data_IF_326699825434
#
_entry.id   IF_326699825434
#
_cell.length_a   1.000
_cell.length_b   1.000
_cell.length_c   1.000
_cell.angle_alpha   90.00
_cell.angle_beta   90.00
_cell.angle_gamma   90.00
#
_symmetry.space_group_name_H-M   'P 1'
#
loop_
_entity.id
_entity.type
_entity.pdbx_description
1 polymer ?
#
# COMPACT_ATOMS: atom_id res chain seq x y z
N UNK A 1 -69.97 -4.89 42.45
CA UNK A 1 -69.98 -5.80 41.68
C UNK A 1 -69.50 -5.84 40.46
N UNK A 2 -68.40 -5.66 39.75
CA UNK A 2 -67.88 -5.61 38.22
C UNK A 2 -66.84 -4.86 38.26
N UNK A 3 -65.58 -4.77 37.61
CA UNK A 3 -64.73 -6.24 37.39
C UNK A 3 -63.80 -5.09 36.73
N UNK A 4 -62.59 -5.81 37.63
CA UNK A 4 -60.75 -5.04 36.81
C UNK A 4 -60.70 -5.76 35.68
N UNK A 5 -60.37 -4.60 34.54
CA UNK A 5 -59.90 -4.68 33.50
C UNK A 5 -58.37 -4.09 33.95
N UNK A 6 -57.36 -5.35 33.44
CA UNK A 6 -56.16 -5.32 33.69
C UNK A 6 -55.82 -5.57 32.25
N UNK A 7 -55.34 -4.32 31.38
CA UNK A 7 -54.90 -3.70 30.62
C UNK A 7 -53.62 -4.54 30.39
N UNK A 8 -52.90 -5.32 30.17
CA UNK A 8 -51.40 -5.72 29.85
C UNK A 8 -51.15 -5.28 28.66
N UNK A 9 -50.39 -4.12 28.79
CA UNK A 9 -49.90 -3.80 27.29
C UNK A 9 -48.65 -4.32 27.33
N UNK A 10 -48.52 -5.31 26.37
CA UNK A 10 -47.77 -6.05 25.99
C UNK A 10 -46.50 -5.00 25.47
N UNK A 11 -45.42 -4.66 26.37
CA UNK A 11 -44.51 -3.86 25.27
C UNK A 11 -43.84 -4.87 24.41
N UNK A 12 -43.93 -4.62 23.23
CA UNK A 12 -44.11 -5.02 21.90
C UNK A 12 -42.61 -4.55 21.69
N UNK A 13 -41.35 -5.03 22.47
CA UNK A 13 -40.07 -4.93 21.78
C UNK A 13 -39.70 -5.22 20.65
N UNK A 14 -40.37 -4.38 19.71
CA UNK A 14 -39.36 -4.88 18.93
C UNK A 14 -37.86 -4.68 18.14
N UNK A 15 -37.26 -5.24 18.70
CA UNK A 15 -35.91 -5.57 18.16
C UNK A 15 -35.44 -6.08 17.26
N UNK A 16 -35.59 -4.92 15.97
CA UNK A 16 -34.86 -4.84 15.31
C UNK A 16 -33.04 -5.10 15.35
N UNK A 17 -32.92 -6.23 15.56
CA UNK A 17 -31.57 -6.56 15.45
C UNK A 17 -30.84 -5.62 14.67
N UNK A 18 -30.13 -4.29 14.92
CA UNK A 18 -28.99 -3.42 14.44
C UNK A 18 -27.46 -4.70 14.73
N UNK A 19 -27.02 -5.76 13.93
CA UNK A 19 -25.80 -5.73 13.69
C UNK A 19 -24.41 -4.61 14.26
N UNK A 20 -24.62 -4.29 15.46
CA UNK A 20 -23.54 -3.21 15.70
C UNK A 20 -22.12 -3.92 15.80
N UNK A 21 -21.78 -3.53 14.87
CA UNK A 21 -20.08 -4.31 14.46
C UNK A 21 -18.99 -3.20 15.44
N UNK A 22 -18.55 -3.57 16.46
CA UNK A 22 -17.73 -2.51 17.36
C UNK A 22 -16.80 -2.72 16.76
N UNK A 23 -15.63 -2.27 16.04
CA UNK A 23 -14.25 -2.22 15.40
C UNK A 23 -13.15 -1.21 16.24
N UNK A 24 -12.23 -2.00 17.06
CA UNK A 24 -10.86 -1.28 17.08
C UNK A 24 -9.98 -0.83 15.78
N UNK A 25 -10.27 0.28 15.09
CA UNK A 25 -9.50 0.46 14.40
C UNK A 25 -7.52 1.33 14.74
N UNK A 26 -7.66 1.18 15.67
CA UNK A 26 -6.30 2.14 16.37
C UNK A 26 -5.28 1.03 16.28
N UNK A 27 -5.36 0.17 15.64
CA UNK A 27 -4.44 -1.05 15.30
C UNK A 27 -4.33 -0.91 14.40
N UNK A 28 -5.17 -0.23 13.01
CA UNK A 28 -4.82 -0.24 11.76
C UNK A 28 -3.22 0.64 10.99
N UNK A 29 -2.86 0.00 10.39
CA UNK A 29 -1.66 0.81 9.39
C UNK A 29 -1.89 2.23 9.18
N UNK A 30 -1.13 3.00 9.53
CA UNK A 30 -1.63 4.29 8.74
C UNK A 30 -0.92 4.29 7.50
N UNK A 31 -1.43 4.75 6.38
CA UNK A 31 -1.55 4.77 4.91
C UNK A 31 -0.91 6.37 4.30
N UNK A 32 0.17 6.58 3.99
CA UNK A 32 0.10 8.31 3.22
C UNK A 32 0.22 8.25 2.04
N UNK A 33 0.34 8.93 0.94
CA UNK A 33 0.70 9.39 -0.05
C UNK A 33 1.67 10.32 0.02
N UNK A 34 2.84 9.64 -0.72
CA UNK A 34 4.22 10.33 -0.92
C UNK A 34 4.67 10.39 -2.12
N UNK A 35 4.96 11.64 -2.56
CA UNK A 35 5.51 12.26 -3.88
C UNK A 35 7.00 12.43 -3.61
N UNK A 36 7.96 11.87 -4.42
CA UNK A 36 8.93 12.28 -4.46
C UNK A 36 10.36 12.65 -5.82
N UNK A 37 11.20 13.22 -5.48
CA UNK A 37 12.20 13.28 -6.85
C UNK A 37 13.07 11.49 -6.65
N UNK A 38 13.71 11.64 -7.64
CA UNK A 38 15.01 10.21 -7.59
C UNK A 38 15.68 10.13 -6.56
N UNK A 39 15.67 8.84 -6.15
CA UNK A 39 16.72 8.97 -4.76
C UNK A 39 17.77 9.07 -4.95
N UNK A 40 18.50 8.77 -6.24
CA UNK A 40 19.85 7.95 -6.32
C UNK A 40 20.17 6.92 -5.24
N UNK A 41 19.20 6.04 -4.84
CA UNK A 41 19.52 5.38 -3.94
C UNK A 41 19.74 3.57 -4.88
N UNK A 42 21.13 3.18 -4.90
CA UNK A 42 21.08 1.83 -5.64
C UNK A 42 20.34 1.15 -5.37
N UNK A 43 19.56 0.92 -3.57
CA UNK A 43 19.34 -0.23 -3.43
C UNK A 43 17.67 -0.47 -4.06
N UNK A 44 17.22 0.80 -4.82
CA UNK A 44 16.35 0.97 -5.70
C UNK A 44 16.60 -0.05 -6.95
N UNK A 45 17.85 -0.56 -7.82
CA UNK A 45 17.92 -0.66 -9.00
C UNK A 45 17.53 -2.34 -8.59
N UNK A 46 17.85 -2.85 -7.56
CA UNK A 46 17.81 -4.28 -7.12
C UNK A 46 16.46 -4.60 -7.40
N UNK A 47 15.32 -3.81 -7.47
CA UNK A 47 13.81 -3.82 -8.09
C UNK A 47 13.06 -5.37 -7.88
N UNK A 48 13.53 -6.06 -6.90
CA UNK A 48 12.53 -7.56 -6.79
C UNK A 48 12.69 -7.54 -5.55
N UNK A 49 13.49 -6.92 -4.23
CA UNK A 49 13.29 -6.93 -2.81
C UNK A 49 12.45 -6.25 -2.21
N UNK A 50 12.37 -6.66 -1.13
CA UNK A 50 11.32 -5.68 -0.06
C UNK A 50 12.03 -4.41 0.34
N UNK A 51 12.68 -3.87 -0.61
CA UNK A 51 13.20 -2.27 -0.81
C UNK A 51 12.25 -1.28 0.15
N UNK A 52 10.98 -1.08 -0.42
CA UNK A 52 10.36 -0.54 0.88
C UNK A 52 10.28 -0.42 1.93
N UNK A 53 10.22 -1.99 2.56
CA UNK A 53 10.88 -2.20 4.12
C UNK A 53 12.08 -1.90 4.59
N UNK A 54 13.18 -1.93 3.56
CA UNK A 54 14.40 -1.55 3.85
C UNK A 54 14.83 -0.13 4.21
N UNK A 55 14.25 0.85 2.98
CA UNK A 55 14.31 2.21 2.61
C UNK A 55 13.42 2.64 3.51
N UNK A 56 12.10 2.34 2.83
CA UNK A 56 10.88 3.34 3.71
C UNK A 56 10.57 2.82 4.66
N UNK A 57 10.86 2.00 5.87
CA UNK A 57 10.50 1.20 6.69
C UNK A 57 9.07 1.04 6.77
N UNK A 58 8.11 0.68 5.48
CA UNK A 58 6.81 0.47 5.63
C UNK A 58 6.59 -0.65 4.43
N UNK A 59 5.17 -0.81 4.20
CA UNK A 59 4.93 -1.33 3.07
C UNK A 59 4.67 -0.67 1.66
N UNK A 60 4.96 -0.43 0.82
CA UNK A 60 4.28 0.16 -0.31
C UNK A 60 3.18 -0.79 -0.74
N UNK A 61 2.00 -0.08 -1.24
CA UNK A 61 1.10 -0.67 -1.44
C UNK A 61 0.37 -0.30 -2.49
N UNK A 62 0.77 0.88 -2.97
CA UNK A 62 0.43 1.14 -4.79
C UNK A 62 1.71 2.44 -5.02
N UNK A 63 2.24 2.50 -6.09
CA UNK A 63 2.93 3.45 -6.69
C UNK A 63 3.08 3.81 -7.92
N UNK A 64 3.30 4.51 -9.16
CA UNK A 64 3.48 5.25 -9.96
C UNK A 64 4.83 5.97 -10.43
N UNK A 65 5.17 6.48 -11.29
CA UNK A 65 6.52 6.85 -11.96
C UNK A 65 5.93 7.67 -12.69
N UNK A 66 6.83 9.09 -12.70
CA UNK A 66 6.97 10.01 -14.05
C UNK A 66 7.84 9.99 -14.81
N UNK A 67 7.73 9.60 -16.16
CA UNK A 67 8.72 9.27 -16.74
C UNK A 67 9.19 10.13 -17.69
N UNK A 68 10.43 10.54 -17.78
CA UNK A 68 11.31 11.64 -18.76
C UNK A 68 10.78 12.51 -19.55
N UNK A 69 9.76 12.13 -20.05
CA UNK A 69 8.50 13.09 -20.65
C UNK A 69 7.92 13.69 -20.26
N UNK A 70 7.63 13.52 -18.71
CA UNK A 70 6.96 14.14 -18.24
C UNK A 70 5.80 13.63 -17.92
N UNK A 71 5.58 12.33 -18.62
CA UNK A 71 3.38 11.85 -18.00
C UNK A 71 4.32 10.77 -17.27
N UNK A 72 3.06 10.26 -16.61
CA UNK A 72 2.90 9.66 -14.98
C UNK A 72 2.35 8.38 -15.66
N UNK A 73 3.00 7.01 -15.44
CA UNK A 73 2.69 5.79 -15.82
C UNK A 73 0.84 5.30 -14.72
N UNK A 74 0.76 4.25 -15.03
CA UNK A 74 -0.32 3.71 -14.42
C UNK A 74 0.09 3.28 -13.37
N UNK A 75 -0.90 3.33 -12.07
CA UNK A 75 -0.50 2.82 -11.12
C UNK A 75 -0.21 1.33 -11.03
N UNK A 76 1.14 1.18 -10.52
CA UNK A 76 1.32 -0.13 -10.18
C UNK A 76 1.17 -0.94 -8.89
N UNK A 77 0.73 -2.04 -8.70
CA UNK A 77 0.89 -2.77 -7.25
C UNK A 77 2.32 -3.95 -6.64
N UNK A 78 2.67 -3.65 -5.73
CA UNK A 78 4.38 -4.66 -5.16
C UNK A 78 3.68 -6.00 -5.74
N UNK A 79 3.81 -6.38 -6.66
CA UNK A 79 4.12 -8.03 -7.45
C UNK A 79 2.22 -7.99 -7.90
N UNK A 80 1.98 -7.27 -8.73
CA UNK A 80 0.85 -6.79 -9.31
C UNK A 80 1.04 -5.99 -10.60
N UNK A 81 0.92 -6.06 -11.93
CA UNK A 81 1.09 -5.50 -12.71
C UNK A 81 2.58 -4.36 -12.98
N UNK A 82 4.01 -5.36 -11.79
CA UNK A 82 4.93 -3.63 -11.92
C UNK A 82 6.15 -4.80 -11.97
N UNK A 83 6.33 -6.08 -12.97
CA UNK A 83 7.13 -6.42 -13.40
C UNK A 83 7.76 -5.56 -14.65
N UNK A 84 9.34 -4.92 -15.03
CA UNK A 84 9.83 -4.04 -15.44
C UNK A 84 10.46 -5.38 -17.08
N UNK A 85 10.31 -4.41 -18.02
CA UNK A 85 10.35 -5.55 -19.70
C UNK A 85 12.06 -5.78 -19.28
N UNK A 86 12.62 -5.02 -18.53
CA UNK A 86 13.97 -4.37 -18.60
C UNK A 86 14.99 -5.82 -17.46
N UNK A 87 15.70 -6.48 -17.66
CA UNK A 87 16.62 -7.36 -16.99
C UNK A 87 17.74 -6.08 -15.75
N UNK A 88 17.86 -6.44 -14.42
CA UNK A 88 19.42 -6.02 -14.30
C UNK A 88 20.14 -5.96 -15.06
N UNK A 89 20.50 -5.05 -15.54
CA UNK A 89 22.12 -4.78 -15.94
C UNK A 89 23.37 -5.39 -15.22
N UNK A 90 24.19 -5.42 -15.17
CA UNK A 90 25.54 -5.42 -14.27
C UNK A 90 25.97 -4.02 -14.39
N UNK A 91 25.85 -3.39 -12.63
CA UNK A 91 25.43 -2.17 -12.20
C UNK A 91 26.85 -2.15 -11.53
N UNK A 92 28.32 -1.71 -12.49
CA UNK A 92 29.99 -1.50 -12.02
C UNK A 92 29.61 -0.39 -10.98
N UNK A 93 28.80 0.44 -10.92
CA UNK A 93 28.74 1.86 -9.73
C UNK A 93 27.99 1.67 -8.25
N UNK A 94 26.90 0.43 -8.61
CA UNK A 94 25.98 0.12 -7.49
C UNK A 94 27.18 -1.45 -6.43
N UNK A 95 27.81 -1.32 -5.46
CA UNK A 95 27.79 -1.99 -4.57
C UNK A 95 27.08 -2.74 -3.87
N UNK A 96 26.36 -3.03 -3.98
CA UNK A 96 24.66 -3.75 -4.03
C UNK A 96 25.16 -5.15 -4.54
N UNK A 97 24.66 -6.20 -3.95
CA UNK A 97 24.49 -7.44 -4.34
C UNK A 97 23.28 -7.42 -5.50
N UNK A 98 23.74 -6.83 -6.52
CA UNK A 98 22.45 -7.45 -7.83
C UNK A 98 22.28 -8.51 -8.48
N UNK A 99 21.80 -9.70 -8.61
CA UNK A 99 21.44 -10.60 -9.56
C UNK A 99 21.68 -9.72 -10.99
N UNK A 100 22.86 -9.67 -11.43
CA UNK A 100 22.95 -9.19 -13.00
C UNK A 100 21.96 -10.09 -13.98
N UNK A 101 21.10 -9.79 -14.58
CA UNK A 101 20.18 -10.82 -15.60
C UNK A 101 19.33 -11.03 -14.76
N UNK A 102 18.50 -10.29 -13.96
CA UNK A 102 17.31 -10.86 -12.98
C UNK A 102 16.53 -9.93 -13.33
N UNK A 103 15.31 -10.37 -13.22
CA UNK A 103 13.71 -9.83 -13.69
C UNK A 103 13.57 -8.54 -12.52
N UNK A 104 13.28 -7.47 -12.54
CA UNK A 104 12.95 -6.74 -11.49
C UNK A 104 11.39 -5.66 -11.46
N UNK A 105 11.39 -5.05 -10.67
CA UNK A 105 9.57 -3.81 -10.65
C UNK A 105 9.79 -3.09 -11.18
N UNK A 106 9.27 -2.40 -11.19
CA UNK A 106 9.18 -0.69 -12.57
C UNK A 106 9.60 0.04 -10.79
N UNK A 107 9.06 -0.10 -9.90
CA UNK A 107 9.94 0.99 -8.39
C UNK A 107 11.57 0.82 -9.07
N UNK A 108 12.28 0.09 -9.47
CA UNK A 108 13.64 0.76 -9.75
C UNK A 108 14.05 1.65 -10.46
N UNK A 109 13.28 1.97 -10.89
CA UNK A 109 13.12 3.71 -11.35
C UNK A 109 12.68 4.76 -10.04
N UNK A 110 12.85 4.63 -9.40
CA UNK A 110 13.01 5.06 -8.13
C UNK A 110 14.10 6.34 -7.89
N UNK A 111 15.39 5.50 -8.47
CA UNK A 111 16.09 5.63 -8.52
C UNK A 111 16.53 6.91 -9.38
N UNK A 112 15.69 7.07 -10.14
CA UNK A 112 16.45 8.18 -11.30
C UNK A 112 15.27 8.83 -11.86
N UNK A 113 14.04 8.74 -11.12
CA UNK A 113 12.67 9.51 -11.52
C UNK A 113 11.78 9.89 -10.44
N UNK A 114 11.04 10.69 -10.78
CA UNK A 114 9.76 11.23 -10.04
C UNK A 114 8.99 10.17 -9.94
N UNK A 115 8.84 10.38 -8.31
CA UNK A 115 7.71 8.95 -7.89
C UNK A 115 6.70 8.96 -7.35
N UNK A 116 5.85 8.55 -7.00
CA UNK A 116 4.68 8.87 -6.76
C UNK A 116 4.19 7.30 -5.94
N UNK A 117 3.97 7.14 -4.34
CA UNK A 117 3.82 6.29 -3.62
C UNK A 117 2.90 5.82 -2.17
N UNK A 118 2.05 4.95 -2.34
CA UNK A 118 1.23 4.93 -0.87
C UNK A 118 1.53 3.85 -0.04
N UNK A 119 2.18 4.61 1.32
CA UNK A 119 3.09 3.41 1.78
C UNK A 119 2.19 3.62 3.94
N UNK A 120 2.07 2.21 3.69
CA UNK A 120 1.06 1.51 5.40
C UNK A 120 2.41 1.54 5.85
N UNK A 121 2.11 2.30 7.32
CA UNK A 121 3.44 1.50 8.30
C UNK A 121 2.25 0.96 9.86
N UNK A 122 2.79 0.67 10.45
CA UNK A 122 2.04 0.32 11.91
C UNK A 122 2.20 1.80 12.71
N UNK A 123 0.86 1.48 13.39
CA UNK A 123 0.58 2.59 14.34
C UNK A 123 1.58 3.00 15.20
#
# INVERSE_FOLDING_TARGET
>A
MKVQAVIIVACVAIAVGQDVVIYDATSQPKCTLINRASTNDCRWKAGLDMADQIIEKGRIIAYRIQWFNGSWSTWFGPGLNDLDIKFNPNYATCAVPLKTNSMRRMWSYFYDHTHEFIICKPN
#
